data_IF_938847648046
#
_entry.id   IF_938847648046
#
_cell.length_a   1.000
_cell.length_b   1.000
_cell.length_c   1.000
_cell.angle_alpha   90.00
_cell.angle_beta   90.00
_cell.angle_gamma   90.00
#
_symmetry.space_group_name_H-M   'P 1'
#
loop_
_entity.id
_entity.type
_entity.pdbx_description
1 polymer ?
#
# COMPACT_ATOMS: atom_id res chain seq x y z
N UNK A 1 -6.07 19.22 -17.43
CA UNK A 1 -6.04 19.09 -16.83
C UNK A 1 -5.21 17.89 -16.17
N UNK A 2 -4.53 18.19 -14.91
CA UNK A 2 -4.19 17.66 -13.85
C UNK A 2 -4.83 17.06 -13.10
N UNK A 3 -5.47 15.57 -12.69
CA UNK A 3 -5.61 15.27 -11.79
C UNK A 3 -4.97 14.41 -10.67
N UNK A 4 -5.12 13.74 -9.66
CA UNK A 4 -4.60 12.66 -8.90
C UNK A 4 -4.79 11.84 -8.42
N UNK A 5 -4.63 10.46 -8.30
CA UNK A 5 -5.98 9.87 -7.88
C UNK A 5 -5.12 8.72 -7.04
N UNK A 6 -5.67 8.56 -5.63
CA UNK A 6 -5.17 7.64 -4.45
C UNK A 6 -6.04 6.52 -4.55
N UNK A 7 -5.33 5.40 -4.72
CA UNK A 7 -6.26 4.04 -4.80
C UNK A 7 -4.95 2.79 -4.29
N UNK A 8 -6.27 1.82 -3.48
CA UNK A 8 -5.36 0.97 -2.86
C UNK A 8 -5.29 -0.27 -4.15
N UNK A 9 -4.25 -0.47 -4.01
CA UNK A 9 -3.43 -1.50 -5.04
C UNK A 9 -3.06 -3.26 -4.33
N UNK A 10 -3.94 -3.82 -4.54
CA UNK A 10 -3.56 -5.43 -4.15
C UNK A 10 -2.49 -5.82 -4.68
N UNK A 11 -1.88 -6.98 -4.04
CA UNK A 11 -0.87 -7.88 -4.67
C UNK A 11 -0.85 -8.48 -5.53
N UNK A 12 -1.45 -8.51 -6.58
CA UNK A 12 -1.83 -8.62 -7.67
C UNK A 12 -1.87 -7.60 -8.83
N UNK A 13 -1.78 -6.40 -8.47
CA UNK A 13 -2.03 -5.05 -9.09
C UNK A 13 -3.28 -4.67 -9.24
N UNK A 14 -4.57 -5.31 -8.55
CA UNK A 14 -5.72 -4.69 -8.60
C UNK A 14 -6.07 -3.83 -8.18
N UNK A 15 -6.25 -2.70 -8.96
CA UNK A 15 -6.91 -0.74 -8.14
C UNK A 15 -8.04 -1.96 -7.40
N UNK A 16 -8.24 -0.61 -6.03
CA UNK A 16 -9.62 -0.75 -5.63
C UNK A 16 -9.90 0.66 -4.72
N UNK A 17 -11.18 1.05 -4.91
CA UNK A 17 -11.12 2.09 -4.19
C UNK A 17 -10.31 3.35 -4.44
N UNK A 18 -10.87 3.92 -6.33
CA UNK A 18 -9.97 4.99 -6.44
C UNK A 18 -10.84 6.28 -5.76
N UNK A 19 -9.78 7.56 -5.77
CA UNK A 19 -10.39 8.58 -5.15
C UNK A 19 -9.84 9.44 -5.93
N UNK A 20 -10.37 10.95 -6.20
CA UNK A 20 -9.89 11.46 -7.26
C UNK A 20 -9.95 12.73 -6.97
N UNK A 21 -8.38 14.08 -6.87
CA UNK A 21 -8.34 15.06 -6.20
C UNK A 21 -7.58 16.00 -7.67
N UNK A 22 -7.95 17.05 -7.23
CA UNK A 22 -7.45 18.45 -8.30
C UNK A 22 -6.24 18.93 -7.80
N UNK A 23 -6.27 18.75 -6.32
CA UNK A 23 -4.46 19.11 -5.58
C UNK A 23 -3.99 17.92 -4.89
N UNK A 24 -2.76 17.81 -5.28
CA UNK A 24 -1.80 16.80 -4.47
C UNK A 24 -1.47 16.93 -3.30
N UNK A 25 -2.05 17.63 -2.12
CA UNK A 25 -2.00 17.79 -0.94
C UNK A 25 -3.02 17.33 -0.58
N UNK A 26 -4.52 17.17 -0.99
CA UNK A 26 -5.70 16.45 -0.64
C UNK A 26 -5.56 14.55 -1.04
N UNK A 27 -4.75 14.92 -2.15
CA UNK A 27 -4.57 13.21 -2.64
C UNK A 27 -2.98 12.60 -1.77
N UNK A 28 -2.47 13.32 -0.81
CA UNK A 28 -1.55 13.30 0.20
C UNK A 28 -2.34 13.07 1.80
N UNK A 29 -3.10 13.70 1.94
CA UNK A 29 -3.92 13.37 3.05
C UNK A 29 -4.99 12.32 3.09
N UNK A 30 -5.58 11.92 1.73
CA UNK A 30 -6.09 11.04 1.14
C UNK A 30 -5.18 9.97 1.59
N UNK A 31 -4.38 9.19 1.30
CA UNK A 31 -3.38 8.08 1.24
C UNK A 31 -2.60 7.88 2.69
N UNK A 32 -2.12 9.22 3.53
CA UNK A 32 -1.84 9.10 5.30
C UNK A 32 -3.03 8.81 5.81
N UNK A 33 -3.99 8.67 5.81
CA UNK A 33 -5.27 8.57 5.97
C UNK A 33 -5.69 6.75 5.68
N UNK A 34 -5.66 6.54 4.48
CA UNK A 34 -5.69 5.31 3.56
C UNK A 34 -4.41 3.94 4.51
N UNK A 35 -3.61 4.74 4.47
CA UNK A 35 -2.25 3.73 5.19
C UNK A 35 -2.53 3.64 7.06
N UNK A 36 -2.97 4.26 7.39
CA UNK A 36 -3.34 4.21 9.08
C UNK A 36 -4.40 3.78 9.41
N UNK A 37 -5.70 3.89 8.04
CA UNK A 37 -6.48 2.47 8.26
C UNK A 37 -6.76 1.40 7.99
N UNK A 38 -5.92 1.19 6.97
CA UNK A 38 -6.03 -0.43 7.01
C UNK A 38 -4.32 -0.83 7.95
N UNK A 39 -3.64 0.07 8.57
CA UNK A 39 -2.92 -0.92 9.32
C UNK A 39 -3.64 -0.77 10.82
N UNK A 40 -4.34 -0.07 11.77
CA UNK A 40 -5.50 -0.04 12.16
C UNK A 40 -6.17 -1.64 12.08
N UNK A 41 -7.05 -2.17 11.04
CA UNK A 41 -7.46 -3.05 10.43
C UNK A 41 -7.22 -3.99 10.41
N UNK A 42 -5.94 -4.55 10.30
CA UNK A 42 -5.28 -5.61 9.91
C UNK A 42 -4.08 -5.67 11.07
N UNK A 43 -3.24 -6.82 11.06
CA UNK A 43 -2.62 -7.59 11.72
C UNK A 43 -1.40 -7.25 11.29
N UNK A 44 -1.08 -6.01 11.14
CA UNK A 44 0.13 -5.10 10.52
C UNK A 44 1.65 -6.54 10.78
N UNK A 45 2.31 -6.52 10.02
CA UNK A 45 3.77 -7.56 10.45
C UNK A 45 4.51 -6.69 11.20
N UNK A 46 5.10 -6.87 12.38
CA UNK A 46 5.74 -6.21 13.74
C UNK A 46 7.42 -6.74 13.29
N UNK A 47 8.50 -5.72 13.65
CA UNK A 47 9.63 -5.85 13.47
C UNK A 47 10.58 -6.97 14.08
N UNK A 48 9.53 -7.64 14.78
CA UNK A 48 10.13 -8.66 15.15
C UNK A 48 9.63 -10.26 14.63
N UNK A 49 8.38 -9.97 13.74
CA UNK A 49 8.24 -10.91 12.82
C UNK A 49 9.03 -10.82 11.91
N UNK A 50 9.29 -10.28 11.32
CA UNK A 50 10.88 -9.93 10.16
C UNK A 50 11.47 -11.22 10.54
N UNK A 51 12.21 -11.84 11.62
CA UNK A 51 13.33 -12.92 11.63
C UNK A 51 12.64 -13.91 11.47
N UNK A 52 11.11 -14.63 11.04
CA UNK A 52 10.56 -15.46 10.27
C UNK A 52 10.73 -15.47 9.31
N UNK A 53 10.87 -14.29 8.11
CA UNK A 53 10.39 -14.02 6.77
C UNK A 53 11.72 -13.68 6.69
N UNK A 54 12.71 -14.93 5.80
CA UNK A 54 13.82 -14.15 4.73
C UNK A 54 14.20 -13.23 4.06
N UNK A 55 13.25 -12.26 3.81
CA UNK A 55 13.57 -11.11 2.77
C UNK A 55 13.35 -9.74 4.25
N UNK A 56 14.07 -8.81 4.18
CA UNK A 56 14.15 -7.69 5.09
C UNK A 56 13.03 -6.47 4.48
N UNK A 57 11.80 -6.52 4.56
CA UNK A 57 10.98 -5.79 4.32
C UNK A 57 10.74 -5.20 5.51
N UNK A 58 10.27 -3.75 5.69
CA UNK A 58 9.83 -2.69 6.43
C UNK A 58 8.15 -3.14 6.88
N UNK A 59 7.65 -3.12 8.00
CA UNK A 59 6.25 -3.13 8.51
C UNK A 59 5.46 -2.50 7.34
N UNK A 60 6.10 -1.23 6.99
CA UNK A 60 5.25 -0.22 6.23
C UNK A 60 6.84 0.50 5.42
N UNK A 61 6.21 0.70 4.40
CA UNK A 61 7.47 1.24 3.89
C UNK A 61 6.63 2.20 2.80
N UNK A 62 7.36 3.67 2.58
CA UNK A 62 6.91 4.52 2.06
C UNK A 62 7.64 5.08 1.16
N UNK A 63 7.90 4.64 -0.09
CA UNK A 63 8.28 4.99 -1.82
C UNK A 63 8.12 6.47 -2.23
N UNK A 64 9.18 7.21 -2.73
CA UNK A 64 8.30 8.16 -3.85
C UNK A 64 9.07 7.67 -5.18
N UNK A 65 8.56 8.90 -6.21
CA UNK A 65 9.32 9.21 -7.51
C UNK A 65 10.45 8.57 -8.11
N UNK A 66 11.07 8.59 -6.87
CA UNK A 66 12.54 8.77 -7.56
C UNK A 66 13.48 7.76 -6.45
N UNK A 67 12.55 6.97 -6.19
CA UNK A 67 13.01 5.60 -5.75
C UNK A 67 11.79 4.32 -6.65
N UNK A 68 12.81 2.97 -6.27
CA UNK A 68 11.95 1.96 -7.34
C UNK A 68 10.94 1.82 -6.60
N UNK A 69 10.01 2.00 -7.51
CA UNK A 69 8.39 1.22 -6.76
C UNK A 69 7.76 0.12 -7.74
N UNK A 70 6.70 -0.13 -7.16
CA UNK A 70 6.31 -1.43 -7.89
C UNK A 70 5.52 -1.08 -8.85
N UNK A 71 5.19 0.34 -8.22
CA UNK A 71 3.82 0.57 -9.48
C UNK A 71 4.30 1.58 -10.29
N UNK A 72 4.85 1.63 -11.62
CA UNK A 72 5.37 2.45 -12.01
C UNK A 72 4.84 3.74 -12.68
N UNK A 73 3.29 3.88 -12.26
CA UNK A 73 2.94 4.94 -12.90
C UNK A 73 2.29 6.16 -11.81
N UNK A 74 2.92 5.86 -10.42
CA UNK A 74 3.07 6.14 -8.82
C UNK A 74 3.66 7.26 -8.75
N UNK A 75 3.44 8.38 -8.26
CA UNK A 75 4.33 9.87 -7.39
C UNK A 75 4.83 9.44 -6.14
N UNK A 76 3.65 8.19 -5.52
CA UNK A 76 3.88 7.96 -4.34
C UNK A 76 3.75 6.85 -3.50
N UNK A 77 3.55 5.87 -3.31
CA UNK A 77 3.96 3.77 -2.95
C UNK A 77 4.01 4.36 -1.21
N UNK A 78 2.70 3.35 -0.51
CA UNK A 78 2.65 3.01 0.50
C UNK A 78 2.74 1.70 0.33
N UNK A 79 3.31 0.67 0.30
CA UNK A 79 3.37 -0.58 1.00
C UNK A 79 3.20 -0.87 2.44
N UNK A 80 2.29 -1.94 2.90
CA UNK A 80 1.73 -2.38 3.84
C UNK A 80 1.59 -3.85 4.39
N UNK A 81 3.12 -4.55 4.83
CA UNK A 81 3.01 -6.09 5.26
C UNK A 81 1.93 -6.50 6.30
N UNK A 82 1.02 -7.35 6.19
CA UNK A 82 0.04 -7.82 7.19
C UNK A 82 0.11 -9.23 7.40
N UNK A 83 -0.27 -9.99 8.35
CA UNK A 83 -0.28 -11.33 8.46
C UNK A 83 -2.08 -11.90 8.20
N UNK A 84 -2.21 -12.78 7.26
CA UNK A 84 -3.33 -13.72 6.88
C UNK A 84 -3.09 -15.22 6.98
N UNK A 85 -4.22 -15.73 7.59
CA UNK A 85 -4.31 -17.18 7.92
C UNK A 85 -5.15 -18.09 6.69
N UNK A 86 -4.03 -18.64 6.22
CA UNK A 86 -5.05 -19.34 4.90
C UNK A 86 -5.26 -20.85 5.26
N UNK A 87 -6.55 -20.42 5.06
CA UNK A 87 -7.62 -21.46 5.31
C UNK A 87 -7.79 -22.13 7.58
N UNK A 88 -9.12 -22.27 7.99
CA UNK A 88 -9.11 -22.76 8.72
C UNK A 88 -8.23 -24.55 9.40
N UNK A 89 -8.06 -24.96 8.27
CA UNK A 89 -6.99 -26.75 8.15
C UNK A 89 -6.05 -26.46 8.54
N UNK A 90 -5.24 -25.30 8.34
CA UNK A 90 -4.08 -25.72 8.24
C UNK A 90 -3.67 -24.33 9.23
N UNK A 91 -3.25 -24.77 10.72
CA UNK A 91 -2.99 -23.55 11.29
C UNK A 91 -1.67 -22.47 11.04
N UNK A 92 -1.83 -22.41 9.73
CA UNK A 92 -0.66 -21.94 8.89
C UNK A 92 -0.90 -20.28 9.22
N UNK A 93 0.19 -19.53 9.48
CA UNK A 93 0.03 -17.93 9.31
C UNK A 93 0.83 -17.87 8.10
N UNK A 94 0.31 -16.84 6.93
CA UNK A 94 1.09 -16.36 5.64
C UNK A 94 1.45 -14.92 5.75
N UNK A 95 2.18 -14.45 5.11
CA UNK A 95 2.17 -12.73 4.97
C UNK A 95 1.74 -12.63 3.44
N UNK A 96 0.81 -11.30 3.37
CA UNK A 96 1.17 -10.76 2.40
C UNK A 96 0.80 -9.07 2.11
N UNK A 97 0.72 -7.90 1.13
CA UNK A 97 0.89 -6.90 1.31
C UNK A 97 -0.13 -6.31 0.52
N UNK A 98 -0.25 -4.94 0.58
CA UNK A 98 -1.32 -4.34 0.09
C UNK A 98 -0.13 -2.93 -0.06
N UNK A 99 -0.73 -1.94 -1.20
CA UNK A 99 0.05 -0.82 -1.56
C UNK A 99 -0.69 0.22 -1.46
N UNK A 100 -0.78 1.30 -0.57
CA UNK A 100 -1.77 2.48 -1.40
C UNK A 100 -0.56 3.34 -2.60
N UNK A 101 -1.09 4.00 -3.57
CA UNK A 101 -0.42 4.67 -4.62
C UNK A 101 -1.72 5.98 -4.69
N UNK A 102 -0.30 7.21 -4.83
CA UNK A 102 -0.91 8.17 -5.75
C UNK A 102 -0.36 8.64 -7.18
N UNK A 103 -1.17 8.89 -8.05
CA UNK A 103 -0.88 8.93 -9.35
C UNK A 103 -1.23 10.04 -9.89
N UNK A 104 -0.41 10.88 -10.22
CA UNK A 104 -0.91 11.74 -11.15
C UNK A 104 -1.73 11.53 -13.04
N UNK A 105 -2.59 11.84 -13.30
CA UNK A 105 -3.62 11.71 -14.09
C UNK A 105 -3.79 12.90 -15.08
N UNK A 106 -3.23 13.04 -16.28
CA UNK A 106 -3.56 14.19 -17.33
C UNK A 106 -4.48 13.78 -18.09
N UNK A 107 -5.32 14.30 -18.16
CA UNK A 107 -6.72 14.45 -18.11
C UNK A 107 -6.94 15.62 -19.85
N UNK A 108 -7.02 15.41 -21.03
CA UNK A 108 -7.12 16.12 -22.23
C UNK A 108 -8.27 16.39 -22.40
#
# INVERSE_FOLDING_TARGET
MKIYKTTEVGMYGEETKPIYFRSLDDAQTEFEKKMNQIQKENRVVDDRDLDVLAIGEKPVEIRTKQEEMLHSSALQEGIINFWYRCSHEDDEWDVTFTSVVIEEIEVL
#
